data_IF_967609880379
#
_entry.id   IF_967609880379
#
_cell.length_a   1.000
_cell.length_b   1.000
_cell.length_c   1.000
_cell.angle_alpha   90.00
_cell.angle_beta   90.00
_cell.angle_gamma   90.00
#
_symmetry.space_group_name_H-M   'P 1'
#
loop_
_entity.id
_entity.type
_entity.pdbx_description
1 polymer ?
#
# COMPACT_ATOMS: atom_id res chain seq x y z
N UNK A 1 6.55 17.26 -19.67
CA UNK A 1 7.52 16.27 -19.07
C UNK A 1 6.93 15.24 -17.96
N UNK A 2 5.74 15.03 -17.89
CA UNK A 2 5.26 14.81 -16.63
C UNK A 2 4.04 13.47 -16.66
N UNK A 3 4.20 12.23 -17.64
CA UNK A 3 3.28 11.03 -17.52
C UNK A 3 3.75 10.08 -16.47
N UNK A 4 5.04 10.37 -16.50
CA UNK A 4 5.72 8.99 -15.97
C UNK A 4 5.39 9.57 -14.15
N UNK A 5 5.51 11.11 -13.95
CA UNK A 5 5.28 10.88 -12.21
C UNK A 5 3.29 11.01 -11.88
N UNK A 6 2.90 10.45 -13.14
CA UNK A 6 1.29 10.87 -13.13
C UNK A 6 0.91 9.13 -12.97
N UNK A 7 1.93 8.32 -13.33
CA UNK A 7 1.83 6.76 -13.58
C UNK A 7 1.12 5.99 -12.02
N UNK A 8 0.05 5.09 -12.01
CA UNK A 8 -0.52 4.89 -11.49
C UNK A 8 0.10 3.35 -10.86
N UNK A 9 0.50 3.17 -9.93
CA UNK A 9 1.42 2.10 -9.15
C UNK A 9 0.49 1.56 -8.18
N UNK A 10 -0.96 1.57 -8.68
CA UNK A 10 -1.83 0.62 -7.59
C UNK A 10 -2.32 -0.02 -8.45
N UNK A 11 -2.36 -0.40 -9.89
CA UNK A 11 -2.81 -0.82 -10.69
C UNK A 11 -2.85 -2.71 -10.46
N UNK A 12 -3.91 -3.24 -10.28
CA UNK A 12 -3.90 -4.62 -10.52
C UNK A 12 -2.45 -4.79 -11.09
N UNK A 13 -2.46 -4.53 -12.50
CA UNK A 13 -1.69 -5.40 -13.53
C UNK A 13 0.11 -5.39 -12.79
N UNK A 14 0.56 -4.33 -12.38
CA UNK A 14 1.45 -3.78 -12.22
C UNK A 14 2.17 -4.60 -10.44
N UNK A 15 1.30 -4.92 -10.05
CA UNK A 15 1.46 -5.79 -8.75
C UNK A 15 1.33 -7.20 -8.85
N UNK A 16 0.77 -7.56 -9.94
CA UNK A 16 0.59 -8.44 -10.36
C UNK A 16 2.26 -9.14 -11.22
N UNK A 17 2.78 -8.43 -12.08
CA UNK A 17 3.69 -8.54 -12.68
C UNK A 17 5.28 -8.52 -11.72
N UNK A 18 4.93 -7.69 -10.34
CA UNK A 18 6.07 -7.62 -9.35
C UNK A 18 5.85 -8.67 -8.42
N UNK A 19 4.75 -9.36 -8.17
CA UNK A 19 4.54 -10.33 -7.56
C UNK A 19 4.65 -11.86 -8.66
N UNK A 20 4.65 -11.82 -9.57
CA UNK A 20 5.47 -13.03 -10.43
C UNK A 20 6.97 -12.86 -10.33
N UNK A 21 7.39 -11.47 -10.72
CA UNK A 21 9.05 -11.27 -10.33
C UNK A 21 9.63 -11.93 -9.24
N UNK A 22 9.04 -12.02 -8.16
CA UNK A 22 9.67 -11.85 -6.48
C UNK A 22 9.32 -13.11 -6.92
N UNK A 23 7.87 -14.24 -6.99
CA UNK A 23 8.10 -15.25 -6.73
C UNK A 23 8.79 -15.99 -8.04
N UNK A 24 9.43 -15.69 -8.53
CA UNK A 24 10.57 -16.29 -9.63
C UNK A 24 11.67 -16.49 -8.68
N UNK A 25 12.45 -14.50 -8.25
CA UNK A 25 12.96 -14.90 -7.78
C UNK A 25 13.47 -15.45 -6.54
N UNK A 26 12.54 -15.52 -5.97
CA UNK A 26 11.98 -16.33 -4.28
C UNK A 26 12.22 -18.00 -5.19
N UNK A 27 11.78 -18.37 -5.62
CA UNK A 27 11.85 -19.86 -6.24
C UNK A 27 13.22 -20.61 -6.76
N UNK A 28 13.89 -19.35 -7.25
CA UNK A 28 15.35 -19.45 -7.88
C UNK A 28 16.45 -19.92 -6.93
N UNK A 29 15.91 -18.91 -5.62
CA UNK A 29 16.80 -18.38 -4.16
C UNK A 29 16.69 -20.13 -3.72
N UNK A 30 15.29 -20.54 -3.64
CA UNK A 30 15.44 -21.67 -2.83
C UNK A 30 15.82 -23.10 -3.61
N UNK A 31 15.26 -23.21 -4.95
CA UNK A 31 15.94 -23.87 -6.04
C UNK A 31 17.60 -23.89 -5.92
N UNK A 32 18.13 -24.68 -5.16
CA UNK A 32 19.79 -25.23 -4.88
C UNK A 32 19.52 -26.17 -6.29
N UNK A 33 20.35 -25.90 -7.44
CA UNK A 33 20.09 -27.04 -8.01
C UNK A 33 21.69 -27.86 -7.32
N UNK A 34 20.60 -29.43 -7.14
CA UNK A 34 21.46 -30.55 -6.39
C UNK A 34 22.69 -30.81 -7.36
N UNK A 35 23.96 -30.35 -6.96
CA UNK A 35 25.06 -30.42 -7.70
C UNK A 35 26.27 -31.43 -7.14
N UNK A 36 25.45 -32.28 -6.27
CA UNK A 36 26.46 -32.83 -5.60
C UNK A 36 25.53 -34.07 -4.59
N UNK A 37 26.11 -35.41 -4.31
CA UNK A 37 25.47 -36.47 -4.06
C UNK A 37 25.42 -36.77 -2.02
N UNK A 38 25.17 -34.98 -1.84
CA UNK A 38 25.51 -34.97 0.23
C UNK A 38 23.80 -34.44 0.46
N UNK A 39 22.84 -35.01 1.42
CA UNK A 39 21.84 -34.26 1.59
C UNK A 39 22.77 -32.89 2.42
N UNK A 40 22.06 -32.11 0.95
CA UNK A 40 22.27 -30.25 1.38
C UNK A 40 21.03 -29.98 2.58
N UNK A 41 21.87 -29.73 3.79
CA UNK A 41 20.51 -29.00 5.03
C UNK A 41 19.74 -28.06 4.53
N UNK A 42 19.89 -27.43 3.08
CA UNK A 42 19.45 -25.84 2.50
C UNK A 42 18.18 -25.67 2.91
N UNK A 43 17.15 -26.62 2.25
CA UNK A 43 16.08 -26.71 2.56
C UNK A 43 15.74 -26.48 4.30
N UNK A 44 15.95 -27.08 4.86
CA UNK A 44 16.21 -26.72 6.31
C UNK A 44 15.96 -25.42 6.69
N UNK A 45 17.21 -25.20 6.48
CA UNK A 45 17.77 -23.77 7.05
C UNK A 45 16.73 -22.45 5.75
N UNK A 46 16.43 -23.02 4.66
CA UNK A 46 15.46 -21.56 4.48
C UNK A 46 14.14 -21.76 5.07
N UNK A 47 13.39 -23.06 4.79
CA UNK A 47 12.54 -23.09 6.04
C UNK A 47 12.56 -22.05 6.67
N UNK A 48 13.52 -22.89 8.03
CA UNK A 48 13.72 -21.64 9.04
C UNK A 48 13.85 -20.36 9.21
N UNK A 49 14.49 -19.93 7.65
CA UNK A 49 14.76 -18.57 7.68
C UNK A 49 13.34 -17.88 7.30
N UNK A 50 12.81 -18.33 6.33
CA UNK A 50 10.86 -17.96 6.03
C UNK A 50 10.24 -17.97 7.06
N UNK A 51 10.43 -18.80 8.41
CA UNK A 51 9.28 -18.83 9.17
C UNK A 51 9.94 -17.88 10.14
N UNK A 52 11.12 -17.94 10.30
CA UNK A 52 11.55 -16.43 11.17
C UNK A 52 11.04 -15.56 11.04
N UNK A 53 11.21 -14.95 9.56
CA UNK A 53 11.20 -13.40 9.00
C UNK A 53 9.24 -13.55 8.90
N UNK A 54 8.71 -14.73 8.22
CA UNK A 54 7.30 -13.97 8.55
C UNK A 54 7.22 -14.09 9.96
N UNK A 55 7.23 -14.92 10.82
CA UNK A 55 7.14 -14.91 12.36
C UNK A 55 7.65 -13.60 12.84
N UNK A 56 8.75 -12.90 12.72
CA UNK A 56 9.23 -11.88 13.35
C UNK A 56 8.13 -10.72 12.89
N UNK A 57 7.59 -10.76 11.32
CA UNK A 57 6.76 -9.56 10.88
C UNK A 57 5.46 -9.60 11.77
N UNK A 58 4.45 -10.98 11.55
CA UNK A 58 3.57 -11.15 11.85
C UNK A 58 3.49 -11.16 13.73
N UNK A 59 4.45 -11.50 14.28
CA UNK A 59 4.37 -10.99 16.10
C UNK A 59 4.13 -9.26 15.84
N UNK A 60 5.22 -8.72 15.46
CA UNK A 60 4.80 -7.30 15.56
C UNK A 60 3.81 -6.73 15.20
N UNK A 61 2.97 -7.52 14.44
CA UNK A 61 1.91 -6.93 13.70
C UNK A 61 0.75 -7.26 14.37
N UNK A 62 0.63 -8.12 14.88
CA UNK A 62 0.13 -8.68 16.26
C UNK A 62 0.25 -7.47 17.45
N UNK A 63 1.38 -7.61 17.99
CA UNK A 63 1.74 -6.84 18.77
C UNK A 63 1.22 -5.23 18.40
N UNK A 64 1.36 -5.18 17.50
CA UNK A 64 0.96 -3.08 17.16
C UNK A 64 -0.86 -3.28 17.00
N UNK A 65 -1.30 -4.30 16.12
CA UNK A 65 -2.93 -4.60 16.45
C UNK A 65 -3.42 -4.78 18.19
N UNK A 66 -2.81 -5.17 19.21
CA UNK A 66 -2.88 -5.61 20.58
C UNK A 66 -2.60 -4.21 21.57
N UNK A 67 -1.88 -3.38 21.21
CA UNK A 67 -1.72 -2.47 21.63
C UNK A 67 -2.00 -0.84 21.07
N UNK A 68 -3.01 -1.62 19.86
CA UNK A 68 -3.41 -0.27 18.81
C UNK A 68 -2.63 0.51 18.56
N UNK A 69 -1.91 0.60 17.89
CA UNK A 69 -0.43 1.40 17.99
C UNK A 69 -0.73 2.31 17.02
N UNK A 70 -1.50 2.10 15.89
CA UNK A 70 -1.95 2.60 14.68
C UNK A 70 -3.51 3.29 15.31
N UNK A 71 -3.65 3.26 16.41
CA UNK A 71 -5.46 3.99 16.45
C UNK A 71 -6.25 3.39 15.50
N UNK A 72 -5.97 1.98 14.80
CA UNK A 72 -6.80 1.87 14.16
C UNK A 72 -6.49 0.14 14.29
N UNK A 73 -7.52 -0.76 13.71
CA UNK A 73 -6.93 -2.39 13.50
C UNK A 73 -6.16 -2.52 12.62
N UNK A 74 -5.23 -3.54 12.57
CA UNK A 74 -4.03 -3.57 11.33
C UNK A 74 -5.12 -4.54 10.40
N UNK A 75 -5.06 -4.42 9.42
CA UNK A 75 -5.95 -5.28 8.13
C UNK A 75 -5.17 -6.36 7.99
N UNK A 76 -5.74 -7.76 8.21
CA UNK A 76 -4.73 -8.70 7.57
C UNK A 76 -4.51 -8.98 6.47
N UNK A 77 -4.81 -8.26 5.71
CA UNK A 77 -4.10 -8.25 4.48
C UNK A 77 -2.99 -7.65 4.48
N UNK A 78 -2.70 -6.80 5.00
CA UNK A 78 -1.55 -5.78 5.55
C UNK A 78 -0.51 -6.88 6.20
N UNK A 79 -0.92 -7.47 7.20
CA UNK A 79 0.15 -8.72 7.42
C UNK A 79 0.37 -9.48 7.17
N UNK A 80 -0.62 -10.07 6.15
CA UNK A 80 0.19 -11.03 5.11
C UNK A 80 1.04 -10.98 4.35
N UNK A 81 0.46 -9.45 3.87
CA UNK A 81 2.12 -8.70 3.06
C UNK A 81 3.46 -8.74 3.67
N UNK A 82 3.18 -8.08 5.05
CA UNK A 82 4.57 -7.98 5.77
C UNK A 82 5.15 -9.08 5.67
N UNK A 83 4.63 -10.33 6.27
CA UNK A 83 4.66 -11.69 6.70
C UNK A 83 5.60 -12.15 5.48
N UNK A 84 4.66 -12.17 4.16
CA UNK A 84 5.73 -12.95 2.89
C UNK A 84 6.34 -12.21 2.43
N UNK A 85 6.38 -10.27 2.57
CA UNK A 85 7.77 -9.88 1.93
C UNK A 85 9.16 -10.51 3.06
N UNK A 86 8.90 -9.92 4.42
CA UNK A 86 10.30 -10.63 5.34
C UNK A 86 10.59 -12.13 5.22
N UNK A 87 9.36 -12.95 4.76
CA UNK A 87 9.96 -14.81 4.74
C UNK A 87 11.04 -14.34 3.84
N UNK A 88 10.17 -13.70 2.58
CA UNK A 88 11.18 -13.64 1.09
C UNK A 88 12.74 -12.98 1.45
N UNK A 89 12.71 -11.68 2.02
CA UNK A 89 13.92 -11.01 2.23
C UNK A 89 14.96 -12.15 3.37
N UNK A 90 14.52 -12.43 4.49
CA UNK A 90 14.99 -13.28 5.10
C UNK A 90 15.39 -14.94 4.42
N UNK A 91 15.27 -15.48 2.96
CA UNK A 91 15.55 -16.43 2.40
C UNK A 91 17.18 -15.74 1.54
N UNK A 92 16.43 -14.57 1.07
CA UNK A 92 17.84 -13.41 0.56
C UNK A 92 18.88 -13.22 1.06
N UNK A 93 18.56 -12.97 2.69
CA UNK A 93 19.77 -12.90 3.23
C UNK A 93 20.21 -13.90 3.65
N UNK A 94 19.35 -15.34 3.97
CA UNK A 94 20.54 -16.88 4.06
C UNK A 94 20.94 -17.00 3.13
N UNK A 95 20.58 -16.83 1.40
CA UNK A 95 21.45 -17.34 0.06
C UNK A 95 23.06 -16.25 0.67
N UNK A 96 23.27 -14.87 1.28
CA UNK A 96 24.36 -14.36 1.41
C UNK A 96 25.23 -15.31 1.73
N UNK A 97 25.07 -15.71 2.66
CA UNK A 97 25.99 -17.04 3.58
C UNK A 97 26.13 -18.38 2.55
N UNK A 98 28.07 -18.60 2.44
CA UNK A 98 27.90 -19.27 1.64
C UNK A 98 27.58 -20.24 -0.12
N UNK A 99 27.37 -19.25 0.03
CA UNK A 99 26.49 -18.88 -2.22
C UNK A 99 27.68 -18.62 -3.13
N UNK A 100 27.58 -18.95 -4.14
CA UNK A 100 28.36 -18.79 -5.62
C UNK A 100 28.31 -17.18 -5.79
N UNK A 101 29.25 -16.56 -6.43
CA UNK A 101 28.74 -15.23 -6.84
C UNK A 101 27.54 -14.62 -7.35
N UNK A 102 27.14 -15.58 -8.51
CA UNK A 102 25.92 -15.55 -9.53
C UNK A 102 24.94 -15.11 -7.88
N UNK A 103 24.86 -16.42 -7.15
CA UNK A 103 23.62 -16.66 -6.09
C UNK A 103 23.10 -14.95 -5.24
N UNK A 104 24.80 -15.05 -4.98
CA UNK A 104 24.98 -14.01 -3.83
C UNK A 104 24.97 -12.26 -4.29
N UNK A 105 25.18 -12.14 -5.79
CA UNK A 105 24.45 -10.99 -6.66
C UNK A 105 22.82 -11.28 -6.44
N UNK A 106 22.06 -12.23 -7.16
CA UNK A 106 20.83 -12.58 -7.12
C UNK A 106 20.09 -11.83 -6.11
N UNK A 107 20.42 -12.58 -5.04
CA UNK A 107 20.11 -12.70 -3.22
C UNK A 107 20.36 -11.10 -3.48
N UNK A 108 21.04 -10.16 -3.55
CA UNK A 108 21.29 -8.64 -3.24
C UNK A 108 20.36 -8.20 -3.95
N UNK A 109 19.96 -8.50 -5.49
CA UNK A 109 18.68 -7.72 -6.55
C UNK A 109 17.74 -7.96 -5.91
N UNK A 110 17.41 -9.29 -5.19
CA UNK A 110 16.35 -9.43 -4.95
C UNK A 110 15.62 -8.65 -3.60
N UNK A 111 16.67 -8.23 -2.57
CA UNK A 111 15.46 -8.03 -1.37
C UNK A 111 15.26 -6.15 -1.35
N UNK A 112 15.42 -5.57 -2.65
CA UNK A 112 14.66 -4.42 -2.97
C UNK A 112 13.68 -4.76 -3.42
N UNK A 113 13.68 -6.05 -4.53
CA UNK A 113 12.24 -6.02 -5.44
C UNK A 113 10.97 -6.65 -4.14
N UNK A 114 11.70 -7.51 -3.48
CA UNK A 114 10.95 -8.16 -2.22
C UNK A 114 10.22 -7.03 -0.89
N UNK A 115 10.87 -6.02 -1.24
CA UNK A 115 10.25 -4.59 0.03
C UNK A 115 10.07 -4.36 -0.69
N UNK A 116 10.14 -3.41 -2.12
CA UNK A 116 9.18 -2.78 -3.22
C UNK A 116 7.95 -3.06 -3.19
N UNK A 117 7.98 -4.88 -3.96
CA UNK A 117 6.38 -5.89 -4.12
C UNK A 117 5.63 -5.82 -2.48
N UNK A 118 6.27 -5.64 -1.29
CA UNK A 118 5.99 -5.41 -0.13
C UNK A 118 4.68 -4.17 0.11
N UNK A 119 5.78 -2.99 -0.29
CA UNK A 119 5.54 -1.60 -0.03
C UNK A 119 4.64 -1.35 -0.66
N UNK A 120 4.52 -2.01 -2.20
CA UNK A 120 3.09 -1.48 -3.23
C UNK A 120 2.13 -2.21 -2.99
N UNK A 121 2.07 -3.68 -2.76
CA UNK A 121 0.34 -4.25 -2.44
C UNK A 121 0.05 -3.89 -0.86
N UNK A 122 0.58 -3.20 0.03
CA UNK A 122 0.29 -2.70 1.33
C UNK A 122 -0.37 -1.45 0.82
N UNK A 123 0.09 -0.72 0.19
CA UNK A 123 0.19 0.35 -0.40
C UNK A 123 -1.12 0.12 -1.00
N UNK A 124 -1.48 -0.69 -2.93
CA UNK A 124 -2.46 -0.79 -2.99
C UNK A 124 -3.92 -1.23 -2.09
N UNK A 125 -3.59 -2.22 -1.14
CA UNK A 125 -4.45 -2.12 -0.68
C UNK A 125 -5.14 -1.23 0.14
N UNK A 126 -4.13 0.19 0.91
CA UNK A 126 -4.87 1.22 1.50
C UNK A 126 -5.11 2.17 0.34
N UNK A 127 -4.54 2.72 -0.76
CA UNK A 127 -4.62 3.24 -1.66
C UNK A 127 -4.02 4.93 -1.62
N UNK A 128 -3.12 4.72 -0.55
CA UNK A 128 -2.44 5.99 0.01
C UNK A 128 -1.43 6.77 -1.28
N UNK A 129 -1.35 5.89 -2.12
CA UNK A 129 -0.10 6.79 -2.67
C UNK A 129 -0.36 6.04 -4.51
N UNK A 130 -1.34 6.51 -5.18
CA UNK A 130 -1.74 6.11 -6.09
C UNK A 130 -0.99 6.44 -7.42
N UNK A 131 0.02 7.36 -7.46
CA UNK A 131 0.54 7.55 -8.20
C UNK A 131 2.37 7.13 -7.85
N UNK A 132 3.20 7.21 -8.98
CA UNK A 132 4.68 7.69 -8.38
C UNK A 132 5.38 8.99 -8.23
N UNK A 133 4.47 9.74 -8.37
CA UNK A 133 4.82 11.13 -7.27
C UNK A 133 3.91 10.93 -5.89
N UNK A 134 3.29 10.75 -5.73
CA UNK A 134 2.49 10.49 -4.29
C UNK A 134 3.61 9.48 -3.38
N UNK A 135 3.75 8.72 -4.36
CA UNK A 135 4.78 7.68 -3.47
C UNK A 135 6.05 8.36 -3.30
N UNK A 136 6.73 8.89 -4.11
CA UNK A 136 7.75 9.94 -3.62
C UNK A 136 7.70 11.29 -2.59
N UNK A 137 6.58 11.67 -2.35
CA UNK A 137 5.77 12.58 -1.71
C UNK A 137 5.88 14.05 -2.42
N UNK A 138 6.15 13.68 -3.78
CA UNK A 138 5.96 14.78 -5.12
C UNK A 138 4.71 15.49 -5.07
N UNK A 139 3.65 16.26 -5.18
CA UNK A 139 2.69 16.89 -4.94
C UNK A 139 2.79 17.04 -6.55
N UNK A 140 1.62 16.59 -7.43
CA UNK A 140 1.48 16.92 -8.50
C UNK A 140 0.12 17.47 -8.96
N UNK A 141 -1.26 16.99 -7.47
CA UNK A 141 -2.23 17.31 -7.80
C UNK A 141 -2.67 18.37 -8.06
N UNK A 142 -3.37 18.63 -9.29
CA UNK A 142 -3.64 20.17 -9.84
C UNK A 142 -4.70 20.59 -8.79
N UNK A 143 -5.03 21.95 -8.13
CA UNK A 143 -6.02 22.84 -7.70
C UNK A 143 -7.03 22.51 -7.88
N UNK A 144 -7.75 22.05 -7.12
CA UNK A 144 -9.29 22.02 -7.38
C UNK A 144 -10.43 23.07 -7.16
N UNK A 145 -10.79 23.85 -7.68
CA UNK A 145 -11.79 24.55 -7.42
C UNK A 145 -12.79 24.22 -6.95
N UNK A 146 -13.09 24.77 -5.06
CA UNK A 146 -13.86 24.55 -4.88
C UNK A 146 -15.07 25.46 -4.57
N UNK A 147 -16.04 25.82 -5.36
CA UNK A 147 -17.11 27.19 -4.75
C UNK A 147 -17.49 26.46 -3.53
N UNK A 148 -17.88 27.55 -2.77
CA UNK A 148 -17.98 27.56 -1.25
C UNK A 148 -19.91 27.33 -1.51
N UNK A 149 -19.70 25.86 -0.32
CA UNK A 149 -20.79 25.71 0.07
C UNK A 149 -21.58 26.58 0.86
N UNK A 150 -23.45 26.68 0.62
CA UNK A 150 -23.72 27.53 1.76
C UNK A 150 -23.70 26.53 2.72
N UNK A 151 -24.23 27.55 3.67
CA UNK A 151 -24.35 26.73 5.50
C UNK A 151 -26.01 26.00 4.88
N UNK A 152 -25.82 24.95 4.90
CA UNK A 152 -27.42 24.06 5.07
C UNK A 152 -27.91 24.26 6.62
N UNK A 153 -28.76 24.65 7.11
CA UNK A 153 -29.32 24.33 8.03
C UNK A 153 -30.02 22.82 8.21
N UNK A 154 -29.31 21.74 9.12
CA UNK A 154 -29.38 20.98 9.60
C UNK A 154 -28.79 19.92 8.81
N UNK A 155 -28.88 18.41 9.13
CA UNK A 155 -27.73 17.24 8.58
C UNK A 155 -28.44 17.30 6.97
N UNK A 156 -27.17 17.60 6.22
CA UNK A 156 -27.04 17.40 4.66
C UNK A 156 -27.67 16.52 4.19
N UNK A 157 -27.73 15.12 4.59
CA UNK A 157 -28.92 13.86 4.32
C UNK A 157 -30.21 14.30 3.93
N UNK A 158 -30.76 15.19 4.95
CA UNK A 158 -31.76 15.53 4.47
C UNK A 158 -32.85 16.40 3.66
N UNK A 159 -31.44 17.88 2.99
CA UNK A 159 -31.47 18.11 2.40
C UNK A 159 -30.60 18.19 1.12
N UNK A 160 -29.91 17.63 0.68
CA UNK A 160 -28.97 17.58 -0.54
C UNK A 160 -29.90 16.94 -1.67
N UNK A 161 -29.43 17.73 -2.50
CA UNK A 161 -30.04 17.22 -4.14
C UNK A 161 -28.77 17.62 -4.89
N UNK A 162 -28.50 16.44 -5.71
CA UNK A 162 -27.23 16.60 -6.75
C UNK A 162 -27.71 17.34 -7.53
N UNK A 163 -26.30 18.42 -8.16
CA UNK A 163 -26.85 19.69 -9.38
C UNK A 163 -27.21 19.21 -10.29
N UNK A 164 -27.73 20.05 -11.32
CA UNK A 164 -27.98 19.46 -13.00
C UNK A 164 -27.04 19.20 -13.18
N UNK A 165 -25.57 19.65 -13.33
CA UNK A 165 -24.01 20.23 -13.80
C UNK A 165 -23.47 18.83 -12.83
N UNK A 166 -23.68 18.05 -11.93
CA UNK A 166 -22.35 17.09 -11.54
C UNK A 166 -21.94 16.12 -11.95
N UNK A 167 -20.45 16.22 -12.20
CA UNK A 167 -19.96 15.24 -13.08
C UNK A 167 -19.82 14.35 -12.95
N UNK A 168 -20.21 13.23 -13.83
CA UNK A 168 -20.22 11.75 -13.86
C UNK A 168 -19.11 11.00 -12.91
N UNK A 169 -17.69 11.98 -12.84
CA UNK A 169 -16.70 11.47 -12.38
C UNK A 169 -16.11 12.49 -11.03
N UNK A 170 -16.09 11.49 -9.83
CA UNK A 170 -15.09 12.97 -8.63
C UNK A 170 -13.45 13.36 -8.64
N UNK A 171 -13.50 14.41 -8.71
CA UNK A 171 -11.94 15.11 -8.72
C UNK A 171 -11.45 15.21 -7.35
N UNK A 172 -10.13 14.62 -7.26
CA UNK A 172 -9.01 14.88 -6.26
C UNK A 172 -8.20 15.94 -6.31
N UNK A 173 -7.79 17.09 -5.86
CA UNK A 173 -6.85 18.35 -5.98
C UNK A 173 -6.56 18.62 -4.73
N UNK A 174 -5.65 19.66 -4.95
CA UNK A 174 -5.16 20.76 -3.99
C UNK A 174 -6.17 21.99 -3.44
N UNK A 175 -6.54 22.50 -2.74
CA UNK A 175 -7.00 24.09 -1.63
C UNK A 175 -5.63 24.71 -0.99
N UNK A 176 -6.13 25.79 -1.34
CA UNK A 176 -5.18 26.69 -0.35
C UNK A 176 -6.53 26.88 0.38
N UNK A 177 -6.32 26.95 1.55
CA UNK A 177 -7.36 27.31 2.85
C UNK A 177 -6.44 28.30 3.57
N UNK A 178 -6.55 29.66 3.75
CA UNK A 178 -6.18 30.70 3.98
C UNK A 178 -6.39 30.15 5.57
N UNK A 179 -5.35 30.20 6.11
CA UNK A 179 -5.50 30.59 7.97
C UNK A 179 -5.77 31.49 8.77
N UNK A 180 -7.07 32.29 8.22
CA UNK A 180 -6.90 33.93 8.62
C UNK A 180 -7.56 34.07 10.26
N UNK A 181 -7.61 33.13 11.20
CA UNK A 181 -8.08 32.52 12.44
C UNK A 181 -6.95 32.24 12.73
N UNK A 182 -6.02 31.23 12.68
CA UNK A 182 -5.76 30.04 13.21
C UNK A 182 -3.62 30.22 14.08
N UNK A 183 -3.66 31.54 13.30
CA UNK A 183 -2.30 31.74 13.18
C UNK A 183 -1.23 30.39 12.90
N UNK A 184 -1.48 29.32 12.83
CA UNK A 184 -1.12 27.75 11.50
C UNK A 184 -0.30 28.39 10.38
N UNK A 185 0.85 28.45 9.85
CA UNK A 185 1.33 28.45 8.37
C UNK A 185 0.27 27.43 7.79
N UNK A 186 -0.55 27.77 6.87
CA UNK A 186 -1.29 27.16 5.90
C UNK A 186 -0.36 26.25 5.14
N UNK A 187 -0.97 25.42 5.38
CA UNK A 187 -0.32 24.05 4.11
C UNK A 187 -1.08 23.76 2.81
N UNK A 188 -0.92 23.31 1.96
CA UNK A 188 -1.80 22.56 0.75
C UNK A 188 -2.31 22.08 1.67
N UNK A 189 -3.86 22.15 1.50
CA UNK A 189 -5.00 21.02 1.92
C UNK A 189 -5.22 20.02 0.84
N UNK A 190 -5.10 18.68 0.62
CA UNK A 190 -5.92 17.41 0.22
C UNK A 190 -7.35 17.86 0.14
N UNK A 191 -7.76 17.66 -0.61
CA UNK A 191 -9.44 18.41 -1.18
C UNK A 191 -9.88 16.97 -2.10
N UNK A 192 -10.89 16.01 -1.81
CA UNK A 192 -11.78 16.03 -2.40
C UNK A 192 -13.00 15.11 -2.54
N UNK A 193 -13.82 15.66 -3.70
CA UNK A 193 -15.03 15.88 -4.04
C UNK A 193 -15.49 14.46 -4.14
N UNK A 194 -16.70 13.72 -3.33
CA UNK A 194 -16.87 12.45 -3.59
C UNK A 194 -18.57 12.94 -3.62
N UNK A 195 -18.84 11.87 -4.50
CA UNK A 195 -20.65 11.80 -4.42
C UNK A 195 -21.23 11.12 -3.46
N UNK A 196 -22.24 11.65 -2.94
CA UNK A 196 -22.81 10.79 -1.75
C UNK A 196 -23.93 10.10 -2.71
N UNK A 197 -24.45 8.98 -2.58
CA UNK A 197 -25.47 8.00 -3.44
C UNK A 197 -26.71 8.86 -2.78
N UNK A 198 -28.09 8.92 -3.82
CA UNK A 198 -29.27 9.46 -3.56
C UNK A 198 -29.62 9.20 -2.20
N UNK A 199 -30.89 9.38 -1.57
CA UNK A 199 -30.98 9.48 0.20
C UNK A 199 -31.38 7.48 0.41
N UNK A 200 -30.93 7.39 1.04
CA UNK A 200 -31.35 5.57 2.11
C UNK A 200 -32.74 5.77 2.34
N UNK A 201 -33.80 5.25 1.25
CA UNK A 201 -35.19 5.06 1.43
C UNK A 201 -35.36 4.27 2.64
N UNK A 202 -35.75 4.90 3.65
CA UNK A 202 -36.30 4.17 4.69
C UNK A 202 -36.16 3.00 4.78
N UNK A 203 -35.33 2.05 5.31
CA UNK A 203 -35.77 0.14 6.04
C UNK A 203 -36.17 0.86 7.18
N UNK A 204 -37.54 0.08 6.99
CA UNK A 204 -38.90 0.31 8.27
C UNK A 204 -38.62 -0.16 9.50
N UNK A 205 -38.52 0.04 10.52
CA UNK A 205 -38.21 -0.81 11.89
C UNK A 205 -40.26 -1.16 12.27
N UNK A 206 -40.03 -2.42 11.51
CA UNK A 206 -41.02 -2.72 12.18
C UNK A 206 -41.08 -3.63 13.54
N UNK A 207 -41.80 -2.89 13.99
CA UNK A 207 -42.24 -3.34 15.61
C UNK A 207 -41.71 -4.42 16.26
#
# INVERSE_FOLDING_TARGET
MTPILEFRIDEPWLIGVLCVVSAGLALFLLIRRRSSLRPSRWPMWAVIAMVAGAGTAAAFALFARKTNLFGMPLPWQAISWGAAGLAAVAVAVANLWKADRRRRLTATLSIPVFLLTTTLGINAYYGLNPTIASFFHIQINRPVSVTGGSEADGPLYQTWQAPADMPSTGEQGTIDIPATQSGFAARMAASTSLRLPAPLTRLGCHS
#
